data_IF_472799072942
#
_entry.id   IF_472799072942
#
_cell.length_a   1.000
_cell.length_b   1.000
_cell.length_c   1.000
_cell.angle_alpha   90.00
_cell.angle_beta   90.00
_cell.angle_gamma   90.00
#
_symmetry.space_group_name_H-M   'P 1'
#
loop_
_entity.id
_entity.type
_entity.pdbx_description
1 polymer ?
#
# COMPACT_ATOMS: atom_id res chain seq x y z
N UNK A 1 -18.47 -12.88 -11.75
CA UNK A 1 -18.58 -12.18 -13.70
C UNK A 1 -17.93 -10.35 -13.57
N UNK A 2 -16.76 -10.87 -14.50
CA UNK A 2 -15.54 -10.06 -14.52
C UNK A 2 -15.98 -9.21 -16.13
N UNK A 3 -16.76 -9.63 -16.20
CA UNK A 3 -17.55 -9.01 -18.07
C UNK A 3 -17.65 -7.98 -18.37
N UNK A 4 -17.64 -6.93 -17.56
CA UNK A 4 -17.84 -5.19 -18.06
C UNK A 4 -17.22 -4.56 -17.28
N UNK A 5 -16.00 -4.68 -16.95
CA UNK A 5 -15.07 -3.47 -16.60
C UNK A 5 -14.98 -2.43 -17.29
N UNK A 6 -14.97 -1.46 -17.10
CA UNK A 6 -14.79 0.06 -18.62
C UNK A 6 -13.35 -0.58 -19.27
N UNK A 7 -13.20 -0.61 -20.30
CA UNK A 7 -11.40 -0.86 -20.83
C UNK A 7 -10.12 0.50 -20.10
N UNK A 8 -10.66 1.46 -19.34
CA UNK A 8 -9.83 2.15 -18.77
C UNK A 8 -9.76 2.32 -17.39
N UNK A 9 -10.00 1.07 -16.39
CA UNK A 9 -9.98 0.90 -15.16
C UNK A 9 -8.94 0.42 -15.36
N UNK A 10 -8.56 -1.10 -15.69
CA UNK A 10 -6.93 -1.59 -15.80
C UNK A 10 -6.26 -0.57 -15.82
N UNK A 11 -6.13 0.35 -17.01
CA UNK A 11 -4.71 0.74 -16.78
C UNK A 11 -5.14 2.38 -15.75
N UNK A 12 -5.99 2.49 -15.22
CA UNK A 12 -5.92 3.40 -14.49
C UNK A 12 -5.17 2.96 -12.85
N UNK A 13 -5.80 1.33 -12.71
CA UNK A 13 -4.50 0.95 -11.70
C UNK A 13 -3.83 0.83 -11.70
N UNK A 14 -3.13 0.47 -12.99
CA UNK A 14 -1.64 0.50 -13.23
C UNK A 14 -0.72 1.93 -13.30
N UNK A 15 -1.52 2.80 -13.41
CA UNK A 15 -1.15 4.28 -13.66
C UNK A 15 -1.03 4.40 -12.24
N UNK A 16 -1.67 4.08 -11.28
CA UNK A 16 -1.67 4.59 -9.75
C UNK A 16 -0.64 3.65 -9.14
N UNK A 17 -0.65 2.79 -9.54
CA UNK A 17 0.58 1.68 -9.11
C UNK A 17 2.22 2.40 -9.44
N UNK A 18 1.94 2.91 -11.01
CA UNK A 18 3.63 3.69 -10.90
C UNK A 18 3.73 4.72 -10.58
N UNK A 19 2.72 5.92 -10.19
CA UNK A 19 2.28 6.96 -9.37
C UNK A 19 2.82 6.69 -7.51
N UNK A 20 2.16 5.57 -7.30
CA UNK A 20 2.67 5.03 -5.76
C UNK A 20 4.20 5.12 -5.44
N UNK A 21 4.83 4.06 -6.59
CA UNK A 21 6.04 3.70 -6.73
C UNK A 21 6.72 4.58 -6.91
N UNK A 22 6.67 6.07 -7.55
CA UNK A 22 7.08 7.21 -7.95
C UNK A 22 7.31 8.11 -6.59
N UNK A 23 6.52 7.97 -6.13
CA UNK A 23 5.99 8.63 -4.83
C UNK A 23 7.34 8.44 -3.65
N UNK A 24 8.04 7.26 -3.98
CA UNK A 24 9.10 6.52 -2.68
C UNK A 24 10.07 7.36 -2.75
N UNK A 25 10.62 7.64 -3.89
CA UNK A 25 11.84 8.34 -4.76
C UNK A 25 11.53 10.14 -4.76
N UNK A 26 10.47 10.50 -4.50
CA UNK A 26 10.13 11.83 -4.30
C UNK A 26 10.04 12.51 -2.93
N UNK A 27 10.99 13.69 -2.83
CA UNK A 27 11.44 14.29 -1.21
C UNK A 27 11.03 15.95 -1.69
N UNK A 28 10.58 16.74 -0.57
CA UNK A 28 10.13 17.90 -0.71
C UNK A 28 11.49 18.88 -1.09
N UNK A 29 12.38 18.46 -1.20
CA UNK A 29 13.78 19.22 -2.13
C UNK A 29 13.09 18.97 -3.49
N UNK A 30 12.92 17.60 -4.02
CA UNK A 30 13.15 17.21 -5.32
C UNK A 30 12.26 18.49 -6.06
N UNK A 31 13.06 19.37 -7.46
CA UNK A 31 12.51 20.13 -8.34
C UNK A 31 11.19 19.51 -8.43
N UNK A 32 10.38 20.92 -9.07
CA UNK A 32 8.68 20.53 -9.57
C UNK A 32 8.32 21.47 -10.42
N UNK A 33 7.45 20.98 -11.28
CA UNK A 33 6.74 22.37 -12.24
C UNK A 33 5.59 22.84 -10.83
N UNK A 34 5.03 23.74 -10.48
CA UNK A 34 3.97 24.40 -10.30
C UNK A 34 3.04 23.87 -10.70
N UNK A 35 2.18 23.57 -9.44
CA UNK A 35 0.64 22.79 -9.51
C UNK A 35 0.94 21.31 -9.87
N UNK A 36 2.13 21.02 -10.40
CA UNK A 36 2.14 19.40 -9.68
C UNK A 36 2.22 18.46 -8.41
N UNK A 37 1.28 17.99 -8.23
CA UNK A 37 1.43 16.93 -6.91
C UNK A 37 1.70 15.59 -6.47
N UNK A 38 1.88 15.36 -5.33
CA UNK A 38 2.96 13.88 -5.09
C UNK A 38 2.58 13.79 -3.47
N UNK A 39 2.31 12.40 -3.59
CA UNK A 39 2.29 11.78 -1.68
C UNK A 39 3.94 11.85 -1.54
N UNK A 40 4.11 12.56 -0.26
CA UNK A 40 5.64 13.03 -0.18
C UNK A 40 5.53 12.31 1.54
N UNK A 41 5.98 11.58 2.05
CA UNK A 41 5.87 11.34 3.26
C UNK A 41 4.51 11.04 4.02
N UNK A 42 3.93 10.43 2.89
CA UNK A 42 2.62 10.23 3.35
C UNK A 42 1.64 11.55 3.38
N UNK A 43 2.53 12.44 3.20
CA UNK A 43 1.37 13.68 3.45
C UNK A 43 0.73 14.08 1.86
N UNK A 44 0.07 14.63 1.37
CA UNK A 44 -0.53 15.41 0.25
C UNK A 44 0.21 16.41 -0.16
N UNK A 45 1.29 16.68 -1.15
CA UNK A 45 2.06 17.69 -1.60
C UNK A 45 1.79 18.51 -2.56
N UNK A 46 1.99 19.55 -2.71
CA UNK A 46 1.80 20.58 -4.30
C UNK A 46 2.95 21.23 -4.44
N UNK A 47 3.58 21.72 -5.65
CA UNK A 47 4.83 22.21 -5.93
C UNK A 47 4.30 23.68 -6.10
N UNK A 48 4.75 24.40 -5.15
CA UNK A 48 4.91 25.25 -5.14
C UNK A 48 6.51 26.41 -5.33
N UNK A 49 6.38 27.41 -5.75
CA UNK A 49 7.71 27.85 -6.52
C UNK A 49 8.69 26.67 -6.59
N UNK A 50 8.93 25.60 -7.29
CA UNK A 50 9.69 24.90 -7.68
C UNK A 50 10.19 23.52 -6.77
N UNK A 51 9.32 23.61 -5.79
CA UNK A 51 9.64 22.79 -4.27
C UNK A 51 8.36 22.27 -3.63
N UNK A 52 8.01 20.91 -3.38
CA UNK A 52 6.87 20.51 -2.62
C UNK A 52 6.76 20.84 -1.13
N UNK A 53 5.19 21.82 -1.24
CA UNK A 53 4.74 21.87 0.07
C UNK A 53 3.52 21.11 0.42
N UNK A 54 3.45 20.39 1.52
CA UNK A 54 2.28 19.33 1.42
C UNK A 54 1.73 19.52 3.16
N UNK A 55 0.52 18.97 3.43
CA UNK A 55 0.36 18.62 4.84
C UNK A 55 -0.02 17.43 5.01
N UNK A 56 -0.29 16.89 5.98
CA UNK A 56 -0.10 15.62 6.79
C UNK A 56 -1.59 15.10 6.36
N UNK A 57 -1.86 14.12 6.14
CA UNK A 57 -3.11 13.41 6.46
C UNK A 57 -4.10 13.09 7.70
N UNK A 58 -4.81 13.33 7.79
CA UNK A 58 -5.55 13.74 9.26
C UNK A 58 -5.67 11.75 9.35
N UNK A 59 -5.90 11.86 10.84
CA UNK A 59 -6.43 10.40 11.19
C UNK A 59 -5.77 9.31 11.05
N UNK A 60 -4.23 9.70 10.84
CA UNK A 60 -3.40 8.07 10.35
C UNK A 60 -3.89 7.48 8.93
N UNK A 61 -4.73 8.38 8.30
CA UNK A 61 -4.39 8.48 6.88
C UNK A 61 -3.26 8.92 5.82
N UNK A 62 -2.68 7.96 4.69
CA UNK A 62 -1.47 8.00 3.90
C UNK A 62 -1.93 8.41 2.84
N UNK A 63 -1.39 9.70 2.23
CA UNK A 63 -1.81 10.29 1.04
C UNK A 63 -1.41 8.92 -0.01
N UNK A 64 -2.09 8.77 -1.17
CA UNK A 64 -1.78 7.17 -2.22
C UNK A 64 -2.91 8.27 -3.73
N UNK A 65 -1.97 7.92 -4.58
CA UNK A 65 -2.39 8.04 -6.26
C UNK A 65 -3.21 6.69 -6.17
N UNK A 66 -4.91 7.09 -6.73
CA UNK A 66 -6.04 6.00 -6.66
C UNK A 66 -6.94 5.90 -7.72
N UNK A 67 -6.99 4.78 -8.57
CA UNK A 67 -8.23 4.95 -9.64
C UNK A 67 -9.05 5.62 -9.88
N UNK A 68 -8.80 6.84 -11.57
CA UNK A 68 -10.58 7.11 -11.25
C UNK A 68 -11.75 5.94 -12.08
N UNK A 69 -13.01 5.70 -11.43
CA UNK A 69 -13.48 4.94 -11.47
C UNK A 69 -14.54 5.10 -12.84
N UNK A 70 -14.79 6.78 -13.03
CA UNK A 70 -16.09 6.86 -14.29
C UNK A 70 -15.25 7.16 -15.68
N UNK A 71 -13.53 7.97 -15.54
CA UNK A 71 -12.78 8.44 -16.66
C UNK A 71 -11.71 7.68 -16.31
N UNK A 72 -10.62 8.38 -17.52
CA UNK A 72 -9.44 7.79 -17.86
C UNK A 72 -8.78 8.77 -16.29
N UNK A 73 -7.47 8.03 -15.78
CA UNK A 73 -6.86 8.80 -14.60
C UNK A 73 -6.72 7.98 -13.97
N UNK A 74 -5.82 8.84 -12.74
CA UNK A 74 -5.96 8.94 -11.50
C UNK A 74 -5.96 9.84 -10.16
N UNK A 75 -6.85 9.92 -9.51
CA UNK A 75 -6.50 10.98 -8.06
C UNK A 75 -5.40 10.48 -7.05
N UNK A 76 -5.09 12.24 -6.54
CA UNK A 76 -4.39 11.68 -5.27
C UNK A 76 -5.36 11.67 -3.81
N UNK A 77 -5.12 11.14 -3.13
CA UNK A 77 -6.13 11.38 -1.80
C UNK A 77 -5.24 10.41 -0.62
N UNK A 78 -6.29 11.14 0.83
CA UNK A 78 -5.91 10.45 1.93
C UNK A 78 -6.70 9.02 2.36
N UNK A 79 -5.81 8.36 2.31
CA UNK A 79 -7.02 7.13 2.81
C UNK A 79 -5.80 6.24 3.28
N UNK A 80 -6.56 4.72 3.82
CA UNK A 80 -5.51 3.71 4.34
C UNK A 80 -4.94 2.80 3.45
N UNK A 81 -3.95 2.46 3.66
CA UNK A 81 -3.16 1.42 2.78
C UNK A 81 -4.18 0.64 2.15
N UNK A 82 -5.10 -0.23 2.91
CA UNK A 82 -5.61 -1.14 2.68
C UNK A 82 -6.89 -0.83 1.69
N UNK A 83 -7.48 0.15 1.89
CA UNK A 83 -8.12 0.45 0.75
C UNK A 83 -8.01 0.79 -0.27
N UNK A 84 -6.73 1.71 -0.32
CA UNK A 84 -5.94 1.66 -1.58
C UNK A 84 -6.07 0.81 -2.40
N UNK A 85 -5.29 -0.36 -1.75
CA UNK A 85 -4.97 -1.52 -2.41
C UNK A 85 -5.94 -1.90 -2.63
N UNK A 86 -7.39 -2.76 -2.42
CA UNK A 86 -8.49 -2.48 -2.73
C UNK A 86 -8.54 -2.46 -4.00
N UNK A 87 -8.70 -0.66 -3.66
CA UNK A 87 -9.32 -0.10 -4.84
C UNK A 87 -8.64 -0.34 -6.06
N UNK A 88 -7.48 -0.35 -5.94
CA UNK A 88 -6.37 -0.57 -7.07
C UNK A 88 -6.40 -2.47 -7.56
N UNK A 89 -6.48 -2.90 -7.00
CA UNK A 89 -7.44 -4.56 -6.94
C UNK A 89 -8.44 -5.03 -8.01
N UNK A 90 -9.40 -4.06 -7.07
CA UNK A 90 -10.53 -3.93 -7.99
C UNK A 90 -10.60 -3.63 -9.53
N UNK A 91 -9.61 -2.95 -9.81
CA UNK A 91 -9.46 -2.63 -11.27
C UNK A 91 -9.18 -4.36 -12.23
N UNK A 92 -8.60 -5.29 -11.24
CA UNK A 92 -7.74 -5.85 -12.50
C UNK A 92 -6.14 -5.90 -12.48
N UNK A 93 -5.60 -4.58 -11.66
CA UNK A 93 -4.01 -4.60 -11.71
C UNK A 93 -4.17 -5.90 -10.60
N UNK A 94 -2.89 -6.00 -10.48
CA UNK A 94 -2.12 -7.18 -9.58
C UNK A 94 -0.83 -6.45 -9.27
N UNK A 95 -0.60 -6.46 -8.29
CA UNK A 95 0.96 -5.38 -7.86
C UNK A 95 1.39 -4.78 -6.37
N UNK A 96 -0.14 -4.94 -5.67
CA UNK A 96 -0.17 -4.33 -4.91
C UNK A 96 -0.57 -2.64 -5.05
N UNK A 97 0.02 -1.74 -4.13
CA UNK A 97 -0.08 -0.45 -4.13
C UNK A 97 1.02 -0.27 -5.24
N UNK A 98 2.15 -0.37 -5.86
CA UNK A 98 3.09 -0.13 -6.37
C UNK A 98 3.04 -0.87 -7.64
N UNK A 99 2.97 -1.85 -8.56
CA UNK A 99 2.55 -2.44 -9.11
C UNK A 99 4.00 -3.75 -8.78
N UNK A 100 4.55 -3.97 -8.03
CA UNK A 100 5.82 -4.72 -8.07
C UNK A 100 5.33 -6.13 -7.27
N UNK A 101 4.21 -5.98 -6.39
CA UNK A 101 3.76 -6.89 -5.87
C UNK A 101 3.10 -8.39 -6.70
N UNK A 102 4.10 -9.09 -7.10
CA UNK A 102 3.92 -10.01 -8.12
C UNK A 102 3.18 -11.20 -7.25
N UNK A 103 2.73 -12.06 -7.00
CA UNK A 103 2.20 -13.13 -6.63
C UNK A 103 2.60 -13.76 -5.75
N UNK A 104 2.54 -14.23 -4.54
CA UNK A 104 2.74 -15.71 -3.39
C UNK A 104 2.19 -16.67 -4.79
N UNK A 105 3.45 -17.27 -5.49
CA UNK A 105 3.14 -18.51 -5.85
C UNK A 105 3.38 -19.47 -5.01
N UNK A 106 2.81 -20.60 -5.16
CA UNK A 106 2.41 -21.41 -4.72
C UNK A 106 3.30 -22.30 -3.45
N UNK A 107 4.26 -21.91 -3.13
CA UNK A 107 5.69 -22.45 -3.01
C UNK A 107 5.94 -21.89 -1.05
N UNK A 108 5.09 -21.64 -0.56
CA UNK A 108 5.14 -22.32 0.88
C UNK A 108 4.70 -23.40 1.09
N UNK A 109 5.37 -24.72 0.89
CA UNK A 109 4.77 -25.65 1.71
C UNK A 109 6.96 -26.22 1.82
N UNK A 110 7.32 -25.44 2.66
CA UNK A 110 8.01 -26.10 3.60
C UNK A 110 8.32 -25.45 5.16
N UNK A 111 6.64 -26.20 5.71
CA UNK A 111 7.18 -26.52 6.84
C UNK A 111 8.14 -25.36 8.23
N UNK A 112 8.00 -24.57 8.78
CA UNK A 112 8.21 -24.20 9.98
C UNK A 112 7.71 -24.20 11.16
N UNK A 113 6.94 -25.83 11.21
CA UNK A 113 6.41 -26.53 12.66
C UNK A 113 7.19 -27.25 13.07
N UNK A 114 8.06 -26.51 14.32
CA UNK A 114 8.90 -27.48 15.43
C UNK A 114 9.44 -26.11 16.06
N UNK A 115 9.31 -26.22 17.51
CA UNK A 115 8.05 -26.91 18.58
C UNK A 115 8.91 -26.40 19.38
N UNK A 116 7.41 -26.32 20.68
CA UNK A 116 7.74 -25.71 22.01
C UNK A 116 9.09 -26.60 22.97
N UNK A 117 9.39 -25.96 23.53
CA UNK A 117 10.34 -27.25 24.68
C UNK A 117 9.37 -27.95 25.46
N UNK A 118 9.37 -28.87 26.00
CA UNK A 118 8.43 -29.46 26.82
C UNK A 118 9.10 -29.19 28.29
N UNK A 119 7.99 -29.51 28.84
CA UNK A 119 7.88 -28.32 30.27
C UNK A 119 8.07 -29.98 30.78
N UNK A 120 8.90 -30.26 32.00
CA UNK A 120 9.01 -31.05 33.52
C UNK A 120 8.71 -30.71 34.37
N UNK A 121 7.33 -31.06 34.99
CA UNK A 121 6.90 -30.67 36.37
C UNK A 121 7.42 -31.49 37.98
N UNK A 122 8.09 -30.93 38.76
CA UNK A 122 8.76 -31.67 39.67
C UNK A 122 6.79 -32.03 40.40
N UNK A 123 6.97 -33.30 40.95
CA UNK A 123 5.87 -33.61 41.90
C UNK A 123 6.33 -33.87 42.89
N UNK A 124 6.03 -33.10 44.10
CA UNK A 124 6.48 -32.83 45.64
C UNK A 124 5.11 -32.82 46.83
N UNK A 125 4.68 -34.12 47.05
CA UNK A 125 3.65 -34.20 48.11
C UNK A 125 4.56 -34.03 49.39
N UNK A 126 3.50 -33.46 49.89
CA UNK A 126 3.63 -33.25 51.29
C UNK A 126 3.84 -34.03 52.81
N UNK A 127 4.57 -33.68 53.70
CA UNK A 127 3.98 -34.28 55.14
C UNK A 127 5.02 -34.45 55.94
N UNK A 128 4.90 -34.02 57.26
CA UNK A 128 5.83 -34.39 58.25
C UNK A 128 5.22 -35.75 59.42
N UNK A 129 6.80 -36.26 59.68
CA UNK A 129 6.39 -36.84 61.35
C UNK A 129 8.04 -37.77 60.94
#
# INVERSE_FOLDING_TARGET
RRDNQPSFLLSNGKAAQKLNAKFLDIKADTPCKAGETACINSGFSQCVAGKYVGTPCAGGLKCFAMPLLLKEGTSLGCNTESDTAARIANTGATGGLTGTGSRVDSDINSSSIASEKPQERPSSTSGSD
#
